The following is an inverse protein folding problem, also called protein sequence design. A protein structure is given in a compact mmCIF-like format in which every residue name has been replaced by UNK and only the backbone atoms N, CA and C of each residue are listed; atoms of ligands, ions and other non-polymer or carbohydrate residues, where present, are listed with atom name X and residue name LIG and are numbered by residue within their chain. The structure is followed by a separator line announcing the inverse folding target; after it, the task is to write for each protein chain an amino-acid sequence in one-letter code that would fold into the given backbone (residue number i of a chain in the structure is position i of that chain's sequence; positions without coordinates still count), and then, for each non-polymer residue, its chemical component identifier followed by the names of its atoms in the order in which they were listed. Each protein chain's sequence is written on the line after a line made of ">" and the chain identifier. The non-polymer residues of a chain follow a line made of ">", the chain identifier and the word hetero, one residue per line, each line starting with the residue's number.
data_IF_768219534963
#
_entry.id   IF_768219534963
#
_cell.length_a   1.000
_cell.length_b   1.000
_cell.length_c   1.000
_cell.angle_alpha   90.00
_cell.angle_beta   90.00
_cell.angle_gamma   90.00
#
_symmetry.space_group_name_H-M   'P 1'
#
loop_
_entity.id
_entity.type
_entity.pdbx_description
1 polymer ?
#
# COMPACT_ATOMS: atom_id res chain seq x y z
N UNK A 1 -38.68 0.83 42.60
CA UNK A 1 -37.73 -0.17 41.94
C UNK A 1 -37.20 0.88 40.76
N UNK A 2 -36.25 1.40 41.00
CA UNK A 2 -35.42 2.15 39.78
C UNK A 2 -34.49 1.38 39.01
N UNK A 3 -35.56 1.17 37.41
CA UNK A 3 -33.78 0.41 36.19
C UNK A 3 -33.10 0.91 36.59
N UNK A 4 -31.83 0.02 36.19
CA UNK A 4 -30.83 0.42 36.40
C UNK A 4 -30.31 1.06 34.80
N UNK A 5 -29.57 2.00 34.61
CA UNK A 5 -29.07 2.34 33.46
C UNK A 5 -28.17 1.51 33.20
N UNK A 6 -27.94 0.54 31.99
CA UNK A 6 -26.69 -0.39 31.92
C UNK A 6 -25.68 0.89 30.59
N UNK A 7 -24.79 1.32 31.34
CA UNK A 7 -23.40 2.37 30.53
C UNK A 7 -22.70 1.24 29.73
N UNK A 8 -23.52 0.68 28.19
CA UNK A 8 -22.75 -0.12 27.98
C UNK A 8 -23.30 0.28 25.91
N UNK A 9 -23.19 1.81 25.82
CA UNK A 9 -23.25 2.77 24.51
C UNK A 9 -22.70 3.79 24.06
N UNK A 10 -20.98 2.99 24.14
CA UNK A 10 -20.14 3.82 23.74
C UNK A 10 -18.88 3.28 23.69
N UNK A 11 -19.25 2.35 22.05
CA UNK A 11 -18.21 2.12 21.37
C UNK A 11 -18.38 2.94 20.08
N UNK A 12 -17.88 4.43 20.20
CA UNK A 12 -17.85 4.81 19.05
C UNK A 12 -16.52 4.68 18.34
N UNK A 13 -17.37 3.76 17.05
CA UNK A 13 -16.56 3.63 15.99
C UNK A 13 -16.13 4.56 15.42
N UNK A 14 -14.60 5.11 15.66
CA UNK A 14 -13.79 5.71 15.20
C UNK A 14 -13.54 5.31 13.44
N UNK A 15 -14.56 5.89 12.47
CA UNK A 15 -13.56 5.33 11.46
C UNK A 15 -12.21 5.20 11.59
N UNK A 16 -11.85 3.88 11.24
CA UNK A 16 -10.45 3.48 11.51
C UNK A 16 -9.81 3.87 10.19
N UNK A 17 -9.52 5.16 10.03
CA UNK A 17 -8.50 5.48 9.45
C UNK A 17 -7.29 4.54 9.35
N UNK A 18 -7.03 3.85 8.14
CA UNK A 18 -6.07 3.40 7.69
C UNK A 18 -5.15 4.27 6.70
N UNK A 19 -3.91 4.01 7.28
CA UNK A 19 -2.50 4.17 6.27
C UNK A 19 -2.10 3.54 6.52
N UNK A 20 -1.91 3.17 4.84
CA UNK A 20 -1.92 1.94 3.83
C UNK A 20 0.33 2.25 3.25
N UNK A 21 0.85 2.06 2.89
CA UNK A 21 2.53 1.78 2.11
C UNK A 21 1.73 0.91 1.09
N UNK A 22 1.89 1.03 -0.19
CA UNK A 22 1.97 0.08 -1.36
C UNK A 22 3.26 -0.42 -2.27
N UNK A 23 3.23 -1.33 -2.81
CA UNK A 23 4.65 -1.34 -3.08
C UNK A 23 4.27 -2.13 -4.37
N UNK A 24 4.52 -1.84 -5.54
CA UNK A 24 3.97 -2.03 -6.90
C UNK A 24 5.60 -2.18 -7.50
N UNK A 25 6.00 -3.32 -8.02
CA UNK A 25 7.70 -3.95 -8.65
C UNK A 25 7.55 -4.68 -9.28
N UNK A 26 6.22 -5.34 -10.18
CA UNK A 26 5.96 -5.92 -10.97
C UNK A 26 6.18 -5.49 -12.26
N UNK A 27 5.90 -4.32 -12.46
CA UNK A 27 6.20 -3.65 -13.80
C UNK A 27 7.30 -2.73 -14.00
N UNK A 28 8.29 -2.21 -14.86
CA UNK A 28 8.83 -1.29 -15.24
C UNK A 28 8.53 0.04 -14.66
N UNK A 29 7.45 0.24 -14.44
CA UNK A 29 6.59 1.73 -14.24
C UNK A 29 6.29 1.73 -12.49
N UNK A 30 6.31 0.43 -11.95
CA UNK A 30 6.11 0.46 -10.27
C UNK A 30 6.67 1.50 -9.63
N UNK A 31 6.81 1.91 -8.24
CA UNK A 31 6.87 2.57 -7.01
C UNK A 31 6.51 2.46 -5.88
N UNK A 32 6.55 2.89 -4.86
CA UNK A 32 5.53 2.97 -3.79
C UNK A 32 4.96 4.35 -3.69
N UNK A 33 3.65 4.12 -2.61
CA UNK A 33 2.60 4.85 -2.72
C UNK A 33 2.24 4.66 -1.36
N UNK A 34 1.83 5.86 -0.62
CA UNK A 34 1.07 5.89 0.66
C UNK A 34 -0.40 6.49 0.53
N UNK A 35 -0.80 5.56 1.35
CA UNK A 35 -2.70 6.05 1.46
C UNK A 35 -3.53 6.34 2.57
N UNK A 36 -3.50 7.42 2.66
CA UNK A 36 -4.80 7.61 3.81
C UNK A 36 -6.16 7.50 3.38
N UNK A 37 -6.53 6.78 4.03
CA UNK A 37 -8.39 6.17 3.97
C UNK A 37 -8.51 6.23 2.76
N UNK A 38 -7.95 5.36 2.44
CA UNK A 38 -8.24 5.14 0.40
C UNK A 38 -7.86 6.15 -0.68
N UNK A 39 -7.43 7.37 0.17
CA UNK A 39 -6.79 7.86 -0.92
C UNK A 39 -5.37 8.10 -1.16
N UNK A 40 -4.30 8.58 -1.92
CA UNK A 40 -3.26 8.21 -2.28
C UNK A 40 -2.68 9.94 -1.69
N UNK A 41 -1.66 9.91 -0.68
CA UNK A 41 -1.21 11.05 -0.02
C UNK A 41 -0.01 11.39 -0.86
N UNK A 42 0.67 10.24 -1.38
CA UNK A 42 1.86 10.34 -2.49
C UNK A 42 2.16 9.15 -2.60
N UNK A 43 3.17 9.41 -3.91
CA UNK A 43 3.73 8.49 -4.76
C UNK A 43 5.11 8.58 -4.93
N UNK A 44 5.98 7.78 -5.26
CA UNK A 44 7.74 7.70 -5.52
C UNK A 44 7.19 6.38 -7.23
N UNK A 45 7.50 7.02 -8.26
CA UNK A 45 7.86 6.16 -9.13
C UNK A 45 8.86 5.09 -9.39
N UNK A 46 9.47 4.38 -9.90
CA UNK A 46 10.42 3.84 -10.08
C UNK A 46 10.83 4.78 -11.77
N UNK A 47 12.07 5.12 -11.94
CA UNK A 47 12.86 5.38 -12.95
C UNK A 47 13.65 4.77 -13.49
N UNK A 48 13.27 3.90 -14.38
CA UNK A 48 14.01 3.20 -15.32
C UNK A 48 15.44 3.16 -15.42
N UNK A 49 15.81 4.49 -15.96
CA UNK A 49 16.79 4.86 -16.47
C UNK A 49 18.54 4.59 -15.89
N UNK A 50 17.95 4.41 -14.31
CA UNK A 50 19.45 4.28 -13.39
C UNK A 50 19.51 3.19 -12.54
N UNK A 51 20.23 2.13 -12.64
CA UNK A 51 20.10 1.02 -11.97
C UNK A 51 20.87 0.93 -10.28
N UNK A 52 20.47 1.57 -9.13
CA UNK A 52 20.26 0.98 -7.91
C UNK A 52 19.31 0.45 -7.23
N UNK A 53 20.02 -1.14 -7.60
CA UNK A 53 19.21 -1.96 -6.91
C UNK A 53 18.71 -1.89 -5.00
N UNK A 54 19.19 -0.65 -4.39
CA UNK A 54 19.26 0.13 -2.95
C UNK A 54 18.03 1.29 -3.02
N UNK A 55 17.41 1.55 -4.21
CA UNK A 55 16.16 2.61 -4.22
C UNK A 55 14.92 2.05 -3.32
N UNK A 56 14.22 0.95 -3.34
CA UNK A 56 13.37 0.97 -2.95
C UNK A 56 12.72 1.38 -1.50
N UNK A 57 13.84 0.82 -0.81
CA UNK A 57 13.53 1.85 1.20
C UNK A 57 13.98 2.80 1.16
N UNK A 58 14.92 3.26 0.19
CA UNK A 58 15.49 4.52 0.02
C UNK A 58 13.75 5.24 -0.71
N UNK A 59 13.41 5.10 -1.31
CA UNK A 59 11.93 5.54 -1.95
C UNK A 59 10.98 5.78 -0.30
N UNK A 60 10.58 4.89 -0.28
CA UNK A 60 9.96 4.82 1.09
C UNK A 60 10.53 6.03 2.19
N UNK A 61 11.91 5.97 2.62
CA UNK A 61 12.01 6.95 3.44
C UNK A 61 11.98 8.30 2.88
N UNK A 62 12.01 8.76 1.64
CA UNK A 62 11.80 10.18 1.14
C UNK A 62 10.08 10.24 0.98
N UNK A 63 9.56 8.90 0.29
CA UNK A 63 7.87 9.85 0.57
C UNK A 63 7.36 9.32 2.01
N UNK A 64 7.90 8.73 2.57
CA UNK A 64 7.18 9.16 4.13
C UNK A 64 7.71 10.70 4.92
N UNK A 65 9.17 11.22 4.35
CA UNK A 65 9.52 12.55 5.02
C UNK A 65 8.77 13.66 3.90
N UNK A 66 8.68 13.40 2.70
CA UNK A 66 7.57 14.15 1.91
C UNK A 66 6.47 14.41 2.35
N UNK A 67 5.76 13.54 2.64
CA UNK A 67 4.35 12.95 3.17
C UNK A 67 4.18 13.55 5.18
N UNK A 68 5.38 13.86 5.36
CA UNK A 68 5.35 14.20 6.81
C UNK A 68 5.05 12.65 7.54
N UNK A 69 5.10 11.70 7.21
CA UNK A 69 4.95 10.46 7.90
C UNK A 69 5.90 9.75 8.85
N UNK A 70 5.93 9.23 9.71
CA UNK A 70 7.06 8.43 10.17
C UNK A 70 6.08 6.74 9.95
N UNK A 71 7.25 6.16 9.69
CA UNK A 71 6.88 4.39 9.77
C UNK A 71 5.84 3.72 10.33
N UNK A 72 6.22 4.01 11.97
CA UNK A 72 5.30 3.85 12.96
C UNK A 72 3.60 4.13 12.88
N UNK A 73 3.43 4.80 11.85
CA UNK A 73 1.99 5.64 11.50
C UNK A 73 1.34 4.57 10.41
N UNK A 74 2.39 3.79 9.67
CA UNK A 74 1.81 3.00 8.78
C UNK A 74 1.11 1.63 9.75
N UNK A 75 -0.10 1.89 9.14
CA UNK A 75 -0.92 0.16 9.54
C UNK A 75 -1.26 -1.06 8.52
N UNK A 76 -0.71 -0.92 7.59
CA UNK A 76 -0.75 -1.78 6.90
C UNK A 76 0.05 -1.84 5.16
N UNK A 77 0.13 -2.93 4.83
CA UNK A 77 1.17 -3.18 3.42
C UNK A 77 0.26 -3.52 2.30
N UNK A 78 0.42 -3.07 1.45
CA UNK A 78 0.04 -3.82 -0.11
C UNK A 78 0.86 -3.80 -1.16
N UNK A 79 1.09 -5.26 -1.50
CA UNK A 79 2.26 -5.39 -2.23
C UNK A 79 1.48 -6.10 -3.49
N UNK A 80 1.94 -6.29 -4.79
CA UNK A 80 1.79 -6.33 -6.27
C UNK A 80 2.17 -7.90 -6.02
N UNK A 81 1.33 -9.10 -6.73
CA UNK A 81 1.76 -10.39 -6.65
C UNK A 81 1.54 -10.88 -8.03
N UNK A 82 1.83 -10.10 -9.07
CA UNK A 82 1.83 -10.92 -10.70
C UNK A 82 0.57 -10.45 -11.02
N UNK A 83 0.60 -11.10 -12.18
CA UNK A 83 1.77 -11.35 -13.50
C UNK A 83 2.24 -10.04 -13.52
N UNK A 84 3.95 -10.40 -13.76
CA UNK A 84 4.69 -9.43 -14.15
C UNK A 84 6.30 -9.68 -13.90
N UNK A 85 6.99 -8.60 -13.69
CA UNK A 85 8.86 -9.32 -13.74
C UNK A 85 9.04 -9.97 -12.60
N UNK A 86 9.85 -11.57 -12.55
CA UNK A 86 9.90 -12.50 -11.78
C UNK A 86 10.73 -11.79 -11.07
N UNK A 87 11.68 -10.90 -11.31
CA UNK A 87 12.98 -10.29 -10.18
C UNK A 87 11.89 -8.99 -9.52
N UNK A 88 11.28 -8.27 -10.45
CA UNK A 88 10.67 -7.29 -9.75
C UNK A 88 9.57 -7.60 -8.46
N UNK A 89 8.49 -9.19 -8.74
CA UNK A 89 7.81 -9.46 -7.91
C UNK A 89 8.29 -10.03 -6.67
N UNK A 90 9.63 -10.65 -6.48
CA UNK A 90 9.82 -10.90 -5.54
C UNK A 90 11.00 -9.83 -4.70
N UNK A 91 11.55 -8.94 -5.13
CA UNK A 91 11.74 -7.80 -4.80
C UNK A 91 10.83 -6.84 -3.73
N UNK A 92 9.27 -6.69 -4.08
CA UNK A 92 8.37 -6.17 -3.73
C UNK A 92 7.73 -6.72 -2.36
N UNK A 93 7.59 -8.32 -2.78
CA UNK A 93 6.96 -9.50 -1.99
C UNK A 93 8.24 -9.27 -0.76
N UNK A 94 9.59 -9.38 -0.64
CA UNK A 94 10.56 -9.59 -0.06
C UNK A 94 10.54 -8.12 1.14
N UNK A 95 10.62 -7.08 0.31
CA UNK A 95 10.39 -6.09 1.11
C UNK A 95 9.26 -5.88 1.76
N UNK A 96 8.03 -6.76 1.61
CA UNK A 96 7.01 -6.27 2.02
C UNK A 96 6.68 -7.03 3.43
N UNK A 97 7.51 -8.25 3.19
CA UNK A 97 7.65 -9.51 4.04
C UNK A 97 8.68 -8.78 5.20
N UNK A 98 9.48 -8.53 4.72
CA UNK A 98 10.94 -7.74 5.96
C UNK A 98 10.48 -6.58 6.82
N UNK A 99 9.45 -5.36 6.14
CA UNK A 99 8.62 -4.40 6.60
C UNK A 99 7.64 -5.26 7.88
N UNK A 100 6.70 -6.15 7.58
CA UNK A 100 5.43 -6.63 8.10
C UNK A 100 6.20 -7.71 9.34
N UNK A 101 7.39 -8.46 9.08
CA UNK A 101 8.01 -8.72 10.26
C UNK A 101 8.48 -7.94 11.30
N UNK A 102 8.92 -6.57 10.66
CA UNK A 102 10.01 -5.81 11.67
C UNK A 102 8.66 -5.25 12.19
N UNK A 103 7.56 -5.22 11.88
CA UNK A 103 6.65 -3.62 12.20
C UNK A 103 5.12 -4.26 13.00
N UNK A 104 5.33 -5.86 12.68
CA UNK A 104 4.42 -6.70 12.98
C UNK A 104 2.83 -6.28 12.27
N UNK A 105 2.83 -5.43 10.84
CA UNK A 105 2.02 -4.94 10.06
C UNK A 105 0.92 -6.38 9.35
N UNK A 106 -0.02 -6.20 9.05
CA UNK A 106 -1.06 -7.09 8.12
C UNK A 106 0.24 -6.52 6.55
N UNK A 107 0.02 -7.96 5.57
CA UNK A 107 0.22 -7.54 4.79
C UNK A 107 -1.04 -8.04 3.18
N UNK A 108 -1.65 -7.05 2.42
CA UNK A 108 -2.35 -7.36 1.59
C UNK A 108 -1.77 -7.44 -0.10
N UNK A 109 -2.12 -8.97 -0.59
CA UNK A 109 -1.68 -9.14 -1.78
C UNK A 109 -2.40 -9.01 -3.23
N UNK A 110 -1.92 -7.88 -4.17
CA UNK A 110 -2.93 -7.30 -5.01
C UNK A 110 -2.46 -7.68 -6.42
N UNK A 111 -3.30 -8.63 -6.91
CA UNK A 111 -3.29 -8.59 -8.63
C UNK A 111 -2.57 -7.90 -9.36
N UNK A 112 -1.55 -8.32 -9.85
CA UNK A 112 -1.35 -6.91 -11.14
C UNK A 112 -2.14 -5.96 -11.91
N UNK A 113 -2.60 -7.24 -12.35
CA UNK A 113 -3.80 -6.81 -13.41
C UNK A 113 -4.84 -6.02 -12.73
N UNK A 114 -5.62 -6.53 -11.62
CA UNK A 114 -6.82 -5.62 -11.27
C UNK A 114 -5.74 -3.99 -10.78
N UNK A 115 -5.28 -4.14 -9.99
CA UNK A 115 -4.34 -2.64 -9.95
C UNK A 115 -4.31 -1.72 -11.15
N UNK A 116 -3.75 -2.33 -11.84
CA UNK A 116 -4.16 -1.62 -13.95
C UNK A 116 -5.35 -1.44 -13.51
N UNK A 117 -6.22 -2.03 -14.09
CA UNK A 117 -7.51 -2.03 -14.11
C UNK A 117 -7.90 -0.59 -13.27
N UNK A 118 -7.95 -1.15 -12.07
CA UNK A 118 -8.16 -0.16 -11.24
C UNK A 118 -7.83 1.68 -11.41
N UNK A 119 -7.05 1.71 -12.19
CA UNK A 119 -6.72 3.13 -13.45
C UNK A 119 -7.70 3.74 -13.59
N UNK A 120 -8.45 2.70 -14.31
CA UNK A 120 -9.62 2.62 -15.38
C UNK A 120 -11.32 2.26 -14.63
N UNK A 121 -11.67 3.35 -13.15
CA UNK A 121 -12.85 2.63 -12.07
C UNK A 121 -13.86 3.10 -13.04
N UNK A 122 -13.84 3.95 -13.86
CA UNK A 122 -15.61 4.29 -14.83
C UNK A 122 -15.57 3.91 -16.31
N UNK A 123 -14.91 2.79 -16.52
CA UNK A 123 -14.54 2.93 -17.73
C UNK A 123 -16.19 2.18 -18.62
N UNK A 124 -16.78 2.48 -19.55
CA UNK A 124 -18.16 1.98 -19.90
C UNK A 124 -18.06 0.80 -20.49
N UNK A 125 -16.59 0.07 -20.75
CA UNK A 125 -16.88 -0.94 -21.70
C UNK A 125 -15.67 -2.05 -20.26
N UNK A 126 -15.78 -3.40 -20.55
CA UNK A 126 -14.57 -3.94 -20.28
C UNK A 126 -13.16 -4.08 -20.31
N UNK A 127 -12.59 -4.01 -19.22
CA UNK A 127 -10.86 -3.31 -19.04
C UNK A 127 -10.11 -4.58 -19.05
N UNK A 128 -9.61 -4.77 -20.60
CA UNK A 128 -8.92 -5.56 -20.85
C UNK A 128 -6.81 -5.31 -20.66
N UNK A 129 -6.13 -5.61 -19.44
CA UNK A 129 -5.27 -4.95 -18.99
C UNK A 129 -3.86 -5.90 -19.70
N UNK A 130 -4.24 -6.62 -20.66
CA UNK A 130 -3.31 -7.50 -21.69
C UNK A 130 -3.79 -7.26 -22.86
#
# INVERSE_FOLDING_TARGET
>A
MPRRRDGRAERVRLARVMRVLAIETSTLAGGVALCDDGRVVGLSLLNVALTHSERLMSMVDRLLEDCRWTLGQVQGLAVSIGPGSFTGLRVGAATAKGLALALGLPVAAVPTLDALAANLPFADAPVCTL
#
